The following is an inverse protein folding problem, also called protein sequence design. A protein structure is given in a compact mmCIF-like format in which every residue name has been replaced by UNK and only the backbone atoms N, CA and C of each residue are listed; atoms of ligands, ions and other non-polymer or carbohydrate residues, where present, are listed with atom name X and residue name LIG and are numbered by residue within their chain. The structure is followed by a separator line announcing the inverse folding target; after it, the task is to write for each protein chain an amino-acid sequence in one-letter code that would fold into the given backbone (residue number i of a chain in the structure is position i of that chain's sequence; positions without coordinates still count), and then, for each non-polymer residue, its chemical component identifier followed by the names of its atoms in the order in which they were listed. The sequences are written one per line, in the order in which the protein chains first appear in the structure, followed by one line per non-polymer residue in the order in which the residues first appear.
data_IF_025694108334
#
_entry.id   IF_025694108334
#
_cell.length_a   1.000
_cell.length_b   1.000
_cell.length_c   1.000
_cell.angle_alpha   90.00
_cell.angle_beta   90.00
_cell.angle_gamma   90.00
#
_symmetry.space_group_name_H-M   'P 1'
#
loop_
_entity.id
_entity.type
_entity.pdbx_description
1 polymer ?
#
# COMPACT_ATOMS: atom_id res chain seq x y z
N UNK A 1 13.94 7.71 19.87
CA UNK A 1 12.95 7.74 19.11
C UNK A 1 13.40 8.05 17.91
N UNK A 2 13.39 7.25 16.82
CA UNK A 2 13.67 7.34 15.28
C UNK A 2 12.80 8.40 14.55
N UNK A 3 13.48 8.90 13.65
CA UNK A 3 12.71 10.39 12.95
C UNK A 3 11.81 9.75 12.01
N UNK A 4 10.45 9.76 12.68
CA UNK A 4 9.25 9.23 11.98
C UNK A 4 9.37 10.60 10.57
N UNK A 5 9.08 9.81 9.47
CA UNK A 5 8.89 10.81 8.57
C UNK A 5 7.47 10.67 8.01
N UNK A 6 6.85 11.58 8.86
CA UNK A 6 5.97 12.09 8.28
C UNK A 6 5.32 12.58 6.80
N UNK A 7 4.27 12.29 6.05
CA UNK A 7 4.15 12.31 4.52
C UNK A 7 3.60 14.10 4.53
N UNK A 8 4.67 14.88 4.02
CA UNK A 8 4.51 16.38 4.04
C UNK A 8 3.40 16.60 2.18
N UNK A 9 2.90 17.67 1.99
CA UNK A 9 1.95 17.95 1.39
C UNK A 9 3.22 17.89 -0.12
N UNK A 10 4.60 18.14 0.16
CA UNK A 10 5.46 17.77 -0.99
C UNK A 10 5.89 16.32 -1.73
N UNK A 11 5.17 15.56 -0.94
CA UNK A 11 5.28 14.24 -1.26
C UNK A 11 3.54 13.91 -1.53
N UNK A 12 2.76 14.43 -1.26
CA UNK A 12 1.41 14.40 -1.81
C UNK A 12 1.37 14.72 -3.12
N UNK A 13 1.99 15.98 -3.69
CA UNK A 13 2.23 16.49 -4.99
C UNK A 13 3.25 15.77 -5.74
N UNK A 14 4.33 14.54 -5.34
CA UNK A 14 5.07 13.78 -6.16
C UNK A 14 3.84 12.78 -6.21
N UNK A 15 3.05 12.09 -5.89
CA UNK A 15 2.39 11.23 -5.74
C UNK A 15 1.38 11.66 -7.21
N UNK A 16 0.77 12.38 -6.89
CA UNK A 16 0.13 13.28 -7.81
C UNK A 16 0.66 13.00 -9.46
N UNK A 17 1.62 13.87 -9.21
CA UNK A 17 2.72 14.38 -10.28
C UNK A 17 3.12 12.27 -10.98
N UNK A 18 3.05 11.69 -10.36
CA UNK A 18 3.07 10.15 -11.04
C UNK A 18 2.36 9.45 -11.62
N UNK A 19 1.03 9.93 -10.99
CA UNK A 19 -0.48 8.93 -11.37
C UNK A 19 -0.32 8.96 -13.36
N UNK A 20 -0.35 8.00 -13.42
CA UNK A 20 -0.80 7.27 -15.12
C UNK A 20 -2.28 7.54 -15.42
N UNK A 21 -3.43 7.96 -14.49
CA UNK A 21 -5.19 7.91 -14.99
C UNK A 21 -5.48 9.34 -14.35
N UNK A 22 -6.16 10.08 -14.98
CA UNK A 22 -7.30 10.80 -14.32
C UNK A 22 -7.83 10.63 -13.12
N UNK A 23 -8.30 9.57 -12.60
CA UNK A 23 -9.08 9.05 -11.77
C UNK A 23 -8.07 7.93 -11.12
N UNK A 24 -8.83 7.53 -9.63
CA UNK A 24 -7.89 6.36 -8.95
C UNK A 24 -9.08 5.43 -8.74
N UNK A 25 -8.49 4.04 -8.75
CA UNK A 25 -9.44 3.01 -7.56
C UNK A 25 -9.28 2.56 -6.45
N UNK A 26 -9.92 2.73 -5.49
CA UNK A 26 -9.55 2.36 -3.82
C UNK A 26 -10.12 0.95 -3.96
N UNK A 27 -9.28 -0.06 -3.87
CA UNK A 27 -9.61 -1.76 -4.30
C UNK A 27 -9.32 -2.19 -2.45
N UNK A 28 -10.52 -2.89 -2.31
CA UNK A 28 -10.89 -2.93 -0.82
C UNK A 28 -10.69 -4.56 -0.61
N UNK A 29 -11.13 -5.14 0.21
CA UNK A 29 -10.76 -7.03 0.13
C UNK A 29 -12.19 -7.91 0.38
N UNK A 30 -13.54 -7.13 0.01
CA UNK A 30 -14.62 -7.42 0.36
C UNK A 30 -14.96 -8.35 -0.98
N UNK A 31 -15.36 -9.11 -0.91
CA UNK A 31 -16.22 -10.63 -2.14
C UNK A 31 -16.33 -9.90 -3.48
N UNK A 32 -17.07 -8.76 -3.33
CA UNK A 32 -17.34 -7.89 -4.09
C UNK A 32 -16.16 -7.30 -5.43
N UNK A 33 -15.63 -7.02 -4.95
CA UNK A 33 -14.25 -6.68 -5.20
C UNK A 33 -13.57 -7.12 -6.60
N UNK A 34 -13.78 -8.57 -6.07
CA UNK A 34 -13.24 -9.92 -7.23
C UNK A 34 -14.06 -10.04 -8.68
N UNK A 35 -15.15 -8.83 -8.61
CA UNK A 35 -15.83 -8.76 -9.97
C UNK A 35 -15.87 -7.55 -10.27
N UNK A 36 -14.04 -6.59 -9.98
CA UNK A 36 -13.86 -5.51 -10.90
C UNK A 36 -13.16 -6.49 -12.38
N UNK A 37 -13.58 -5.86 -13.27
CA UNK A 37 -12.72 -6.21 -14.53
C UNK A 37 -11.47 -6.00 -14.28
N UNK A 38 -10.70 -6.87 -14.50
CA UNK A 38 -9.06 -7.04 -14.73
C UNK A 38 -8.77 -5.95 -15.90
N UNK A 39 -9.47 -5.65 -16.65
CA UNK A 39 -9.34 -4.51 -17.83
C UNK A 39 -9.16 -3.40 -17.40
N UNK A 40 -10.04 -2.98 -16.41
CA UNK A 40 -10.25 -1.69 -15.87
C UNK A 40 -9.01 -1.45 -15.01
N UNK A 41 -8.61 -2.69 -14.01
CA UNK A 41 -7.82 -2.31 -12.74
C UNK A 41 -6.43 -2.22 -14.06
N UNK A 42 -5.98 -2.66 -14.53
CA UNK A 42 -5.14 -2.39 -15.29
C UNK A 42 -4.59 -1.34 -16.17
N UNK A 43 -6.06 -0.12 -16.15
CA UNK A 43 -5.54 1.07 -16.82
C UNK A 43 -5.64 1.98 -15.66
N UNK A 44 -5.94 1.51 -14.63
CA UNK A 44 -6.00 3.07 -13.90
C UNK A 44 -4.92 2.66 -12.73
N UNK A 45 -4.62 4.07 -11.87
CA UNK A 45 -3.55 3.77 -10.60
C UNK A 45 -5.10 3.43 -9.67
N UNK A 46 -4.25 1.92 -9.17
CA UNK A 46 -5.24 1.23 -7.82
C UNK A 46 -4.34 1.44 -6.50
N UNK A 47 -5.13 2.06 -5.78
CA UNK A 47 -4.49 1.88 -4.22
C UNK A 47 -5.47 1.15 -3.78
N UNK A 48 -4.40 0.23 -3.04
CA UNK A 48 -4.47 -1.42 -2.35
C UNK A 48 -4.31 -1.17 -1.17
N UNK A 49 -5.78 -1.40 -0.02
CA UNK A 49 -5.52 -1.17 1.32
C UNK A 49 -5.16 -2.50 1.78
N UNK A 50 -4.23 -3.36 2.90
CA UNK A 50 -4.14 -4.53 3.99
C UNK A 50 -4.20 -5.61 3.22
N UNK A 51 -4.93 -6.83 2.88
CA UNK A 51 -4.80 -7.92 2.36
C UNK A 51 -5.24 -7.78 0.76
N UNK A 52 -5.68 -6.70 0.69
CA UNK A 52 -6.48 -6.67 -0.74
C UNK A 52 -5.51 -6.51 -2.41
N UNK A 53 -4.08 -6.58 -1.63
CA UNK A 53 -2.89 -6.68 -2.57
C UNK A 53 -2.92 -7.03 -2.86
N UNK A 54 -3.09 -8.61 -2.95
CA UNK A 54 -2.81 -10.22 -2.48
C UNK A 54 -3.86 -10.07 -4.38
N UNK A 55 -4.93 -9.77 -4.28
CA UNK A 55 -5.63 -10.05 -5.44
C UNK A 55 -4.97 -9.52 -6.92
N UNK A 56 -4.66 -8.17 -6.35
CA UNK A 56 -4.00 -7.34 -7.51
C UNK A 56 -2.87 -8.04 -8.04
N UNK A 57 -1.66 -8.64 -6.99
CA UNK A 57 -0.40 -8.76 -7.68
C UNK A 57 -0.64 -10.74 -8.19
N UNK A 58 -1.47 -11.31 -7.20
CA UNK A 58 -2.13 -12.83 -7.99
C UNK A 58 -2.52 -12.52 -9.37
N UNK A 59 -3.08 -11.31 -9.72
CA UNK A 59 -3.86 -11.01 -11.53
C UNK A 59 -2.65 -10.01 -12.19
N UNK A 60 -1.44 -9.62 -11.82
CA UNK A 60 -0.63 -9.21 -12.54
C UNK A 60 -0.86 -7.78 -12.36
N UNK A 61 -1.61 -7.35 -11.72
CA UNK A 61 -2.05 -5.44 -11.07
C UNK A 61 -1.05 -5.09 -10.33
N UNK A 62 0.16 -4.34 -10.33
CA UNK A 62 0.71 -3.21 -10.15
C UNK A 62 0.11 -2.59 -9.22
N UNK A 63 0.38 -2.48 -7.55
CA UNK A 63 -0.79 -1.43 -6.22
C UNK A 63 0.14 0.12 -7.36
N UNK A 64 -0.45 0.88 -7.54
CA UNK A 64 0.41 2.28 -7.71
C UNK A 64 0.74 3.09 -6.05
N UNK A 65 -0.69 2.63 -5.30
CA UNK A 65 -0.10 2.69 -3.54
C UNK A 65 -0.95 1.63 -2.79
N UNK A 66 0.51 1.15 -2.13
CA UNK A 66 -0.02 0.54 -1.17
C UNK A 66 -0.66 0.92 0.09
N UNK A 67 -1.52 0.64 0.95
CA UNK A 67 -1.84 1.66 2.05
C UNK A 67 -1.93 0.03 3.42
N UNK A 68 -1.08 0.52 4.19
CA UNK A 68 -1.21 -0.73 5.59
C UNK A 68 -1.33 0.40 6.53
N UNK A 69 -2.84 -0.34 7.40
CA UNK A 69 -3.22 0.53 8.27
C UNK A 69 -4.22 -0.25 9.66
N UNK A 70 -3.51 -1.82 9.36
CA UNK A 70 -4.53 -2.42 10.51
C UNK A 70 -3.07 -3.09 11.09
N UNK A 71 -2.95 -2.85 11.88
CA UNK A 71 -2.19 -3.66 13.23
C UNK A 71 -1.81 -4.67 13.11
N UNK A 72 -3.08 -5.50 13.41
CA UNK A 72 -3.14 -6.74 13.14
C UNK A 72 -2.98 -8.08 12.31
N UNK A 73 -3.24 -7.08 10.69
CA UNK A 73 -2.32 -7.53 9.53
C UNK A 73 -0.55 -7.47 9.47
N UNK A 74 -0.10 -6.65 10.03
CA UNK A 74 1.27 -6.54 10.14
C UNK A 74 1.60 -7.91 11.01
N UNK A 75 1.28 -7.92 12.06
CA UNK A 75 1.51 -9.19 13.27
C UNK A 75 0.84 -10.48 12.38
N UNK A 76 0.10 -10.95 11.97
CA UNK A 76 0.03 -12.05 11.69
C UNK A 76 0.41 -12.38 10.02
N UNK A 77 0.36 -11.37 8.96
CA UNK A 77 1.14 -11.15 7.93
C UNK A 77 2.02 -10.59 7.74
N UNK A 78 3.14 -10.67 8.13
CA UNK A 78 4.00 -10.05 8.24
C UNK A 78 4.60 -10.06 6.61
N UNK A 79 4.90 -11.29 6.35
CA UNK A 79 5.74 -11.47 5.20
C UNK A 79 4.63 -10.78 3.89
N UNK A 80 3.94 -11.02 3.67
CA UNK A 80 2.27 -10.22 3.09
C UNK A 80 3.03 -8.94 2.58
N UNK A 81 3.00 -8.03 3.84
CA UNK A 81 3.42 -6.84 3.89
C UNK A 81 4.36 -6.17 3.40
N UNK A 82 5.67 -7.13 3.48
CA UNK A 82 6.95 -7.28 2.60
C UNK A 82 6.94 -7.52 1.28
N UNK A 83 6.31 -8.36 0.99
CA UNK A 83 5.88 -8.86 -0.25
C UNK A 83 4.84 -7.71 -0.93
N UNK A 84 3.66 -7.74 -0.43
CA UNK A 84 2.87 -6.06 -0.94
C UNK A 84 3.84 -4.97 -1.15
N UNK A 85 4.52 -4.39 -0.43
CA UNK A 85 4.58 -3.05 -0.42
C UNK A 85 6.13 -3.18 -1.48
N UNK A 86 7.09 -4.46 -1.35
CA UNK A 86 8.02 -4.36 -2.53
C UNK A 86 7.71 -5.14 -3.59
N UNK A 87 6.37 -5.08 -3.87
CA UNK A 87 5.34 -4.95 -5.45
C UNK A 87 4.80 -3.81 -5.94
N UNK A 88 4.66 -3.38 -4.66
CA UNK A 88 3.47 -1.68 -4.87
C UNK A 88 4.45 -0.50 -5.57
N UNK A 89 4.49 0.15 -6.01
CA UNK A 89 4.64 1.37 -6.03
C UNK A 89 4.87 2.58 -5.78
N UNK A 90 4.22 2.67 -4.71
CA UNK A 90 4.80 3.41 -3.38
C UNK A 90 3.63 2.53 -2.28
N UNK A 91 4.13 2.60 -0.87
CA UNK A 91 3.72 2.41 0.30
C UNK A 91 3.25 3.30 1.04
N UNK A 92 2.97 3.49 2.02
CA UNK A 92 2.47 4.23 2.93
C UNK A 92 1.79 3.94 4.14
N UNK A 93 2.45 3.82 5.39
CA UNK A 93 2.03 3.16 7.00
C UNK A 93 1.10 4.18 7.76
N UNK A 94 -0.01 4.05 8.33
CA UNK A 94 -0.38 4.30 9.29
C UNK A 94 0.62 4.79 10.51
N UNK A 95 0.56 5.83 11.51
CA UNK A 95 1.24 6.12 12.70
C UNK A 95 1.01 4.35 13.48
N UNK A 96 -0.13 3.86 13.93
CA UNK A 96 -0.52 3.09 14.92
C UNK A 96 0.24 2.13 14.70
N UNK A 97 0.35 1.77 13.15
CA UNK A 97 0.92 0.03 12.63
C UNK A 97 2.38 0.80 13.08
N UNK A 98 2.83 1.70 12.79
CA UNK A 98 4.31 1.96 12.68
C UNK A 98 4.85 1.93 14.16
N UNK A 99 4.06 2.27 15.11
CA UNK A 99 4.23 2.65 16.38
C UNK A 99 4.43 0.84 17.52
N UNK A 100 3.44 -0.07 17.27
CA UNK A 100 3.10 -1.18 17.20
C UNK A 100 3.72 -2.33 16.91
N UNK A 101 4.74 -1.86 15.34
CA UNK A 101 5.57 -2.49 14.45
C UNK A 101 7.07 -3.05 15.82
N UNK A 102 7.42 -4.52 15.52
CA UNK A 102 8.44 -4.56 15.83
C UNK A 102 9.68 -3.67 15.34
N UNK A 103 10.75 -3.61 16.07
CA UNK A 103 11.91 -2.84 15.85
C UNK A 103 12.49 -3.14 14.48
N UNK A 104 12.23 -4.39 14.10
CA UNK A 104 12.62 -5.07 12.35
C UNK A 104 11.60 -4.39 11.61
N UNK A 105 10.35 -4.28 11.76
CA UNK A 105 9.43 -3.76 11.14
C UNK A 105 9.39 -2.04 10.73
N UNK A 106 9.74 -1.68 12.16
CA UNK A 106 10.10 -0.23 11.96
C UNK A 106 10.79 0.42 11.22
N UNK A 107 12.16 -0.15 11.01
CA UNK A 107 13.31 -0.20 10.18
C UNK A 107 12.85 -0.15 8.54
N UNK A 108 12.24 -1.54 8.31
CA UNK A 108 12.09 -1.89 6.94
C UNK A 108 11.08 -0.50 6.38
N UNK A 109 10.18 0.17 7.36
CA UNK A 109 8.77 1.06 7.02
C UNK A 109 9.75 2.28 6.60
N UNK A 110 10.62 2.55 7.41
CA UNK A 110 11.57 3.40 7.25
C UNK A 110 12.45 4.07 5.95
N UNK A 111 12.81 2.45 5.62
CA UNK A 111 13.78 2.70 4.59
C UNK A 111 13.20 2.13 2.88
N UNK A 112 11.94 1.95 3.21
CA UNK A 112 11.20 1.22 2.22
C UNK A 112 9.85 1.80 1.92
N UNK A 113 9.00 2.48 3.20
CA UNK A 113 7.86 3.20 2.87
C UNK A 113 8.03 4.86 2.32
N UNK A 114 6.68 5.43 2.43
CA UNK A 114 7.43 6.78 1.95
C UNK A 114 6.30 7.55 2.93
#
# INVERSE_FOLDING_TARGET
MGSVNFITHADVLQLIAKRTAEDCIIFLSGPTSRKTPLSLLRVKDVIAVNGSAQYLLDNNVKPFLYLLTDVRFLHRRRKDFYNFSGNSQFTIVNLDVYEQAAEEDQKYIEENCL
#
